data_IF_052696040621
#
_entry.id   IF_052696040621
#
_cell.length_a   1.000
_cell.length_b   1.000
_cell.length_c   1.000
_cell.angle_alpha   90.00
_cell.angle_beta   90.00
_cell.angle_gamma   90.00
#
_symmetry.space_group_name_H-M   'P 1'
#
loop_
_entity.id
_entity.type
_entity.pdbx_description
1 polymer ?
#
# COMPACT_ATOMS: atom_id res chain seq x y z
N UNK A 1 -30.77 3.62 22.39
CA UNK A 1 -30.20 2.59 21.87
C UNK A 1 -29.31 3.16 20.58
N UNK A 2 -30.30 3.91 19.58
CA UNK A 2 -29.58 4.88 18.49
C UNK A 2 -28.33 5.85 18.68
N UNK A 3 -28.05 6.11 20.15
CA UNK A 3 -27.01 7.13 20.48
C UNK A 3 -26.07 6.72 20.75
N UNK A 4 -25.30 5.14 21.20
CA UNK A 4 -24.45 4.20 21.30
C UNK A 4 -23.57 4.33 19.39
N UNK A 5 -24.45 3.73 18.81
CA UNK A 5 -24.00 3.22 17.33
C UNK A 5 -23.73 4.28 16.92
N UNK A 6 -23.90 5.71 17.31
CA UNK A 6 -23.26 7.13 16.48
C UNK A 6 -22.06 7.41 17.25
N UNK A 7 -21.79 6.94 18.08
CA UNK A 7 -20.51 7.32 19.25
C UNK A 7 -19.52 6.24 18.46
N UNK A 8 -19.97 5.31 18.62
CA UNK A 8 -19.02 3.98 18.23
C UNK A 8 -18.35 4.31 16.30
N UNK A 9 -18.75 4.95 15.51
CA UNK A 9 -18.44 5.64 14.04
C UNK A 9 -18.30 6.38 14.16
N UNK A 10 -18.53 7.62 14.89
CA UNK A 10 -17.36 8.59 14.85
C UNK A 10 -16.23 8.22 15.82
N UNK A 11 -16.22 7.58 16.62
CA UNK A 11 -15.01 7.01 17.47
C UNK A 11 -14.21 5.98 16.43
N UNK A 12 -14.73 5.21 15.72
CA UNK A 12 -13.95 4.59 14.48
C UNK A 12 -13.40 5.36 13.33
N UNK A 13 -13.71 6.25 13.28
CA UNK A 13 -13.60 7.30 12.07
C UNK A 13 -12.52 8.40 12.38
N UNK A 14 -12.64 8.51 13.45
CA UNK A 14 -11.49 9.63 14.41
C UNK A 14 -10.05 8.59 14.91
N UNK A 15 -10.64 7.45 15.19
CA UNK A 15 -8.94 6.26 14.82
C UNK A 15 -8.81 6.76 13.87
N UNK A 16 -9.23 5.99 12.31
CA UNK A 16 -8.71 5.89 11.19
C UNK A 16 -8.14 7.28 10.74
N UNK A 17 -9.05 8.73 11.27
CA UNK A 17 -8.28 9.40 10.59
C UNK A 17 -6.99 9.84 12.00
N UNK A 18 -6.81 9.35 12.90
CA UNK A 18 -5.92 9.94 13.61
C UNK A 18 -4.14 8.95 13.26
N UNK A 19 -4.68 7.80 12.55
CA UNK A 19 -3.74 7.16 12.15
C UNK A 19 -3.21 7.47 11.14
N UNK A 20 -4.09 8.14 10.07
CA UNK A 20 -3.84 8.28 8.92
C UNK A 20 -2.84 9.60 8.93
N UNK A 21 -3.39 10.73 9.48
CA UNK A 21 -2.40 11.57 10.53
C UNK A 21 -1.25 11.65 10.80
N UNK A 22 -1.21 10.36 11.66
CA UNK A 22 0.38 10.21 12.47
C UNK A 22 0.99 9.26 11.16
N UNK A 23 0.52 8.41 10.66
CA UNK A 23 1.19 8.05 9.23
C UNK A 23 1.45 9.29 8.02
N UNK A 24 1.01 10.13 7.99
CA UNK A 24 1.61 10.88 6.99
C UNK A 24 2.50 11.87 7.55
N UNK A 25 2.00 12.40 9.02
CA UNK A 25 2.87 13.38 9.72
C UNK A 25 4.15 13.07 9.74
N UNK A 26 4.57 11.29 10.26
CA UNK A 26 5.82 10.52 9.84
C UNK A 26 6.49 10.70 8.98
N UNK A 27 5.42 10.55 7.49
CA UNK A 27 5.99 10.42 6.46
C UNK A 27 6.38 11.59 6.36
N UNK A 28 6.04 12.74 5.96
CA UNK A 28 6.17 14.24 6.10
C UNK A 28 7.25 14.61 6.68
N UNK A 29 7.69 14.38 7.67
CA UNK A 29 9.07 14.53 8.42
C UNK A 29 10.10 13.52 8.03
N UNK A 30 10.06 12.69 7.71
CA UNK A 30 10.88 11.88 6.72
C UNK A 30 11.05 12.47 5.52
N UNK A 31 10.01 13.54 4.66
CA UNK A 31 10.61 14.40 3.64
C UNK A 31 11.42 15.23 4.11
N UNK A 32 11.70 16.21 5.30
CA UNK A 32 11.99 17.47 5.40
C UNK A 32 13.32 16.98 6.02
N UNK A 33 13.98 16.58 5.43
CA UNK A 33 15.60 16.51 5.12
C UNK A 33 16.06 17.19 4.00
N UNK A 34 16.16 18.80 3.64
CA UNK A 34 16.31 19.83 2.82
C UNK A 34 18.04 19.51 2.55
N UNK A 35 18.67 18.32 2.67
CA UNK A 35 20.29 18.15 2.80
C UNK A 35 20.50 16.75 2.53
N UNK A 36 20.18 16.49 1.35
CA UNK A 36 20.75 15.43 0.36
C UNK A 36 21.20 15.18 -0.99
N UNK A 37 20.87 16.94 -1.45
CA UNK A 37 21.49 16.94 -3.11
C UNK A 37 23.43 16.66 -2.93
N UNK A 38 23.36 15.41 -2.48
CA UNK A 38 24.82 15.23 -2.26
C UNK A 38 25.59 13.90 -3.70
N UNK A 39 24.94 13.89 -4.72
CA UNK A 39 25.28 13.56 -6.09
C UNK A 39 26.27 14.65 -6.76
N UNK A 40 27.31 14.54 -5.80
CA UNK A 40 28.83 14.83 -6.31
C UNK A 40 29.68 14.20 -6.52
N UNK A 41 30.85 14.02 -7.73
CA UNK A 41 31.46 13.13 -8.49
C UNK A 41 32.81 13.00 -7.36
N UNK A 42 32.93 13.75 -6.41
CA UNK A 42 34.18 14.06 -5.02
C UNK A 42 33.25 13.94 -3.83
N UNK A 43 33.24 11.92 -3.42
CA UNK A 43 32.91 11.96 -1.69
C UNK A 43 33.20 10.55 -1.46
N UNK A 44 34.17 10.15 -0.12
CA UNK A 44 33.64 8.92 0.55
C UNK A 44 32.00 8.82 1.35
N UNK A 45 31.43 9.42 0.61
CA UNK A 45 29.62 9.32 1.31
C UNK A 45 28.90 8.51 0.87
N UNK A 46 29.14 7.28 0.28
CA UNK A 46 28.14 6.62 -0.18
C UNK A 46 28.34 5.64 1.17
N UNK A 47 28.74 5.25 2.25
CA UNK A 47 29.02 4.36 3.31
C UNK A 47 27.62 5.03 4.16
N UNK A 48 28.22 6.35 4.21
CA UNK A 48 27.44 7.15 5.86
C UNK A 48 25.55 7.13 5.14
N UNK A 49 25.75 7.39 3.44
CA UNK A 49 24.49 7.63 2.79
C UNK A 49 23.62 6.03 3.01
N UNK A 50 24.55 5.33 2.74
CA UNK A 50 23.65 3.57 3.04
C UNK A 50 23.48 3.60 4.28
N UNK A 51 24.08 3.84 5.15
CA UNK A 51 23.90 3.60 6.83
C UNK A 51 22.69 4.38 7.58
N UNK A 52 22.48 5.91 6.59
CA UNK A 52 21.37 6.17 6.74
C UNK A 52 19.85 5.74 6.05
N UNK A 53 20.49 5.50 4.70
CA UNK A 53 19.28 5.04 4.50
C UNK A 53 18.72 3.55 4.76
N UNK A 54 19.50 2.84 5.24
CA UNK A 54 19.03 1.10 5.91
C UNK A 54 18.02 1.19 7.06
N UNK A 55 18.68 2.24 7.87
CA UNK A 55 18.01 3.23 8.98
C UNK A 55 16.35 3.37 8.63
N UNK A 56 16.11 4.49 7.25
CA UNK A 56 14.94 4.78 7.16
C UNK A 56 13.99 3.83 6.35
N UNK A 57 14.83 2.50 5.62
CA UNK A 57 13.87 1.64 4.97
C UNK A 57 13.71 0.77 5.77
N UNK A 58 13.90 0.30 6.85
CA UNK A 58 13.37 -0.36 8.48
C UNK A 58 11.99 -0.22 8.91
N UNK A 59 12.01 1.42 8.85
CA UNK A 59 10.93 2.19 9.36
C UNK A 59 9.82 2.01 8.02
N UNK A 60 10.33 2.13 7.11
CA UNK A 60 9.30 1.88 6.20
C UNK A 60 8.93 1.09 6.01
N UNK A 61 9.22 -0.10 5.94
CA UNK A 61 8.86 -1.47 6.00
C UNK A 61 8.39 -1.75 6.59
N UNK A 62 8.78 -1.23 8.25
CA UNK A 62 7.02 -1.69 9.38
C UNK A 62 6.59 -1.02 9.36
N UNK A 63 6.33 0.09 9.12
CA UNK A 63 5.04 1.18 8.77
C UNK A 63 3.91 0.72 7.78
N UNK A 64 4.83 0.50 5.99
CA UNK A 64 4.09 -0.17 5.63
C UNK A 64 3.16 -1.39 5.85
N UNK A 65 3.98 -2.27 6.41
CA UNK A 65 3.46 -3.60 7.08
C UNK A 65 2.63 -3.57 7.49
N UNK A 66 2.57 -2.31 8.64
CA UNK A 66 1.20 -2.29 9.39
C UNK A 66 0.19 -1.60 8.74
N UNK A 67 0.75 -0.86 7.80
CA UNK A 67 -0.90 -0.69 7.15
C UNK A 67 -0.89 -1.35 5.98
N UNK A 68 -0.17 -2.32 5.20
CA UNK A 68 -0.50 -3.28 4.57
C UNK A 68 -1.60 -4.30 4.98
N UNK A 69 -1.20 -4.77 6.60
CA UNK A 69 -2.10 -5.45 7.53
C UNK A 69 -3.49 -4.77 7.58
N UNK A 70 -3.29 -4.01 8.01
CA UNK A 70 -4.98 -3.40 8.20
C UNK A 70 -6.10 -3.32 6.75
N UNK A 71 -5.18 -3.20 5.78
CA UNK A 71 -5.91 -3.68 4.62
C UNK A 71 -6.43 -4.74 4.03
N UNK A 72 -5.24 -5.59 4.26
CA UNK A 72 -5.35 -6.97 4.00
C UNK A 72 -5.93 -7.67 5.61
N UNK A 73 -6.43 -6.98 6.19
CA UNK A 73 -7.07 -7.71 7.43
C UNK A 73 -8.71 -8.28 7.27
N UNK A 74 -9.42 -7.24 6.41
CA UNK A 74 -10.89 -7.68 6.15
C UNK A 74 -11.19 -8.48 5.08
N UNK A 75 -10.09 -8.40 4.40
CA UNK A 75 -10.00 -9.81 3.20
C UNK A 75 -9.79 -10.96 3.67
N UNK A 76 -9.07 -11.45 4.96
CA UNK A 76 -8.54 -12.72 5.33
C UNK A 76 -9.50 -12.78 5.79
N UNK A 77 -10.45 -12.03 6.82
CA UNK A 77 -11.93 -12.00 7.66
C UNK A 77 -13.04 -12.99 6.53
N UNK A 78 -13.43 -12.13 5.58
CA UNK A 78 -13.87 -12.74 4.18
C UNK A 78 -13.87 -14.20 3.78
N UNK A 79 -12.27 -14.40 3.84
CA UNK A 79 -11.79 -15.39 3.42
C UNK A 79 -12.40 -16.55 4.60
N UNK A 80 -12.78 -16.24 5.18
CA UNK A 80 -13.05 -17.86 6.60
C UNK A 80 -14.59 -17.82 6.32
N UNK A 81 -15.33 -17.51 5.47
CA UNK A 81 -16.83 -17.97 5.17
C UNK A 81 -16.15 -18.43 3.12
N UNK A 82 -16.78 -19.42 3.17
CA UNK A 82 -16.10 -20.45 1.96
C UNK A 82 -16.89 -19.65 0.38
N UNK A 83 -18.19 -19.26 0.76
CA UNK A 83 -18.57 -18.34 -0.01
C UNK A 83 -17.83 -17.45 -0.51
N UNK A 84 -17.80 -16.34 0.46
CA UNK A 84 -17.07 -15.06 0.11
C UNK A 84 -15.86 -15.52 0.06
N UNK A 85 -15.27 -16.31 0.08
CA UNK A 85 -13.58 -16.85 -0.42
C UNK A 85 -13.39 -17.12 -1.55
N UNK A 86 -14.64 -18.27 -2.29
CA UNK A 86 -14.94 -18.70 -3.47
C UNK A 86 -15.25 -16.99 -4.34
N UNK A 87 -16.23 -16.56 -4.37
CA UNK A 87 -16.66 -14.98 -4.58
C UNK A 87 -15.44 -13.82 -4.62
N UNK A 88 -14.63 -14.24 -3.69
CA UNK A 88 -13.10 -13.12 -4.17
C UNK A 88 -12.56 -13.56 -5.32
N UNK A 89 -12.04 -15.51 -5.17
CA UNK A 89 -11.30 -15.51 -5.63
C UNK A 89 -12.07 -15.58 -7.55
N UNK A 90 -13.33 -15.26 -6.95
CA UNK A 90 -13.45 -15.71 -8.89
C UNK A 90 -13.94 -14.16 -9.52
N UNK A 91 -13.88 -13.03 -8.43
CA UNK A 91 -13.39 -12.01 -8.67
C UNK A 91 -12.08 -11.63 -9.33
N UNK A 92 -10.98 -11.94 -8.45
CA UNK A 92 -9.56 -11.75 -8.76
C UNK A 92 -9.23 -12.48 -9.87
N UNK A 93 -10.03 -13.86 -10.28
CA UNK A 93 -9.54 -14.75 -11.40
C UNK A 93 -10.05 -14.41 -12.65
N UNK A 94 -11.26 -14.25 -12.06
CA UNK A 94 -12.16 -13.80 -13.50
C UNK A 94 -11.51 -12.40 -13.60
N UNK A 95 -11.13 -10.97 -12.93
CA UNK A 95 -10.81 -10.34 -13.25
C UNK A 95 -8.92 -10.12 -13.94
N UNK A 96 -7.91 -11.09 -13.76
CA UNK A 96 -7.18 -11.04 -14.00
C UNK A 96 -6.98 -11.78 -15.52
N UNK A 97 -8.39 -12.56 -15.99
CA UNK A 97 -8.00 -13.73 -17.07
C UNK A 97 -8.66 -12.53 -17.93
N UNK A 98 -10.05 -11.68 -17.68
CA UNK A 98 -10.13 -10.68 -18.58
C UNK A 98 -9.38 -9.95 -18.69
N UNK A 99 -8.16 -9.18 -18.32
CA UNK A 99 -7.41 -8.21 -18.32
C UNK A 99 -6.14 -9.25 -20.12
N UNK A 100 -6.07 -10.31 -18.95
CA UNK A 100 -5.04 -11.05 -19.83
C UNK A 100 -5.89 -11.43 -21.74
N UNK A 101 -7.28 -11.60 -21.56
CA UNK A 101 -7.90 -11.49 -22.80
C UNK A 101 -7.68 -10.68 -23.67
N UNK A 102 -8.30 -9.37 -22.90
CA UNK A 102 -7.85 -7.50 -23.32
C UNK A 102 -6.50 -7.76 -23.99
N UNK A 103 -5.22 -7.91 -23.39
CA UNK A 103 -3.54 -7.70 -23.66
C UNK A 103 -3.72 -8.80 -24.76
N UNK A 104 -4.33 -9.50 -24.89
CA UNK A 104 -3.55 -10.88 -26.09
C UNK A 104 -4.28 -10.29 -26.98
N UNK A 105 -5.67 -10.00 -27.18
CA UNK A 105 -6.33 -9.25 -28.01
C UNK A 105 -5.47 -7.80 -28.99
N UNK A 106 -5.14 -6.61 -28.06
CA UNK A 106 -4.32 -6.14 -28.20
C UNK A 106 -2.96 -6.52 -29.19
N UNK A 107 -2.61 -7.30 -28.46
CA UNK A 107 -1.06 -7.95 -29.03
C UNK A 107 -1.50 -8.66 -30.02
N UNK A 108 -2.71 -9.45 -30.53
CA UNK A 108 -2.77 -10.26 -31.40
C UNK A 108 -3.31 -9.50 -32.85
N UNK A 109 -4.12 -7.89 -32.24
CA UNK A 109 -4.39 -7.20 -33.70
C UNK A 109 -2.94 -6.28 -34.18
N UNK A 110 -2.20 -6.36 -33.30
CA UNK A 110 -0.77 -5.60 -33.55
C UNK A 110 -0.04 -6.24 -34.32
N UNK A 111 -0.23 -7.65 -34.44
CA UNK A 111 0.75 -8.53 -34.77
C UNK A 111 0.09 -8.97 -36.36
N UNK A 112 -0.94 -8.96 -36.04
CA UNK A 112 -2.01 -9.92 -37.79
C UNK A 112 -2.02 -8.10 -38.88
N UNK A 113 -1.40 -7.15 -38.05
CA UNK A 113 -1.71 -5.80 -39.16
C UNK A 113 -0.07 -5.19 -39.51
N UNK A 114 0.86 -6.22 -39.52
CA UNK A 114 2.04 -6.02 -39.93
C UNK A 114 2.30 -7.48 -40.49
#
# INVERSE_FOLDING_TARGET
>A
MAHVCTNEIDYSRSLIVGAVSVGVLLFLMGLDDQKALALGPEGPLAEEFWDNVRRYALYALTVSTGALYTIFLPIFELLKNPISAILILAILGGGFYLVSQVVSAMIHIALVKI
#
